data_IF_847858522147
#
_entry.id   IF_847858522147
#
_cell.length_a   1.000
_cell.length_b   1.000
_cell.length_c   1.000
_cell.angle_alpha   90.00
_cell.angle_beta   90.00
_cell.angle_gamma   90.00
#
_symmetry.space_group_name_H-M   'P 1'
#
loop_
_entity.id
_entity.type
_entity.pdbx_description
1 polymer ?
#
# COMPACT_ATOMS: atom_id res chain seq x y z
N UNK A 1 -35.14 -53.41 17.81
CA UNK A 1 -33.95 -52.68 17.90
C UNK A 1 -34.18 -51.26 16.70
N UNK A 2 -34.40 -50.42 17.49
CA UNK A 2 -34.85 -49.05 17.22
C UNK A 2 -33.08 -48.00 16.98
N UNK A 3 -32.96 -47.88 15.64
CA UNK A 3 -31.84 -46.83 14.85
C UNK A 3 -32.30 -45.25 15.45
N UNK A 4 -31.41 -44.95 16.27
CA UNK A 4 -31.97 -43.52 16.55
C UNK A 4 -30.85 -42.55 15.35
N UNK A 5 -31.20 -41.76 14.73
CA UNK A 5 -31.12 -40.85 14.11
C UNK A 5 -30.48 -39.95 14.73
N UNK A 6 -29.03 -39.30 14.85
CA UNK A 6 -28.70 -37.93 14.96
C UNK A 6 -29.01 -37.13 14.26
N UNK A 7 -30.39 -35.76 14.88
CA UNK A 7 -29.94 -34.58 14.21
C UNK A 7 -28.70 -33.63 13.86
N UNK A 8 -28.02 -33.91 13.12
CA UNK A 8 -27.08 -32.89 12.91
C UNK A 8 -27.40 -31.12 12.70
N UNK A 9 -27.59 -30.62 14.03
CA UNK A 9 -27.81 -29.14 14.51
C UNK A 9 -27.12 -28.37 12.87
N UNK A 10 -27.32 -27.75 12.44
CA UNK A 10 -26.96 -26.96 11.67
C UNK A 10 -26.18 -25.56 11.97
N UNK A 11 -25.16 -25.38 12.96
CA UNK A 11 -24.41 -24.21 13.22
C UNK A 11 -24.43 -23.44 12.14
N UNK A 12 -25.50 -22.40 12.70
CA UNK A 12 -25.13 -21.20 11.49
C UNK A 12 -23.43 -20.56 11.97
N UNK A 13 -22.67 -20.71 10.49
CA UNK A 13 -21.03 -20.05 10.64
C UNK A 13 -21.73 -18.50 10.54
N UNK A 14 -21.36 -18.15 11.64
CA UNK A 14 -20.97 -16.91 12.09
C UNK A 14 -19.84 -16.68 11.07
N UNK A 15 -20.06 -15.45 10.48
CA UNK A 15 -19.17 -14.87 9.50
C UNK A 15 -18.31 -14.45 10.47
N UNK A 16 -16.81 -14.30 10.47
CA UNK A 16 -16.27 -13.84 10.94
C UNK A 16 -16.33 -12.04 10.89
N UNK A 17 -16.31 -11.55 12.32
CA UNK A 17 -15.79 -10.42 12.60
C UNK A 17 -14.67 -9.97 11.79
N UNK A 18 -14.68 -9.42 10.68
CA UNK A 18 -13.15 -9.20 9.97
C UNK A 18 -13.08 -7.82 10.31
N UNK A 19 -12.71 -7.77 12.00
CA UNK A 19 -12.51 -6.11 12.50
C UNK A 19 -11.22 -5.73 11.34
N UNK A 20 -10.83 -4.43 11.69
CA UNK A 20 -9.82 -3.30 10.96
C UNK A 20 -8.96 -3.83 10.66
N UNK A 21 -8.28 -4.62 9.82
CA UNK A 21 -7.50 -5.03 9.14
C UNK A 21 -6.06 -4.13 9.13
N UNK A 22 -6.10 -3.20 9.49
CA UNK A 22 -5.22 -2.01 9.12
C UNK A 22 -4.63 -1.40 10.97
N UNK A 23 -5.37 -1.17 11.36
CA UNK A 23 -5.16 -0.84 12.91
C UNK A 23 -4.13 -1.09 13.59
N UNK A 24 -2.88 -0.56 13.18
CA UNK A 24 -1.58 -0.85 14.04
C UNK A 24 -1.67 1.04 14.28
N UNK A 25 -1.49 1.37 16.08
CA UNK A 25 -1.65 2.27 17.08
C UNK A 25 -0.03 2.29 16.48
N UNK A 26 0.25 3.25 16.20
CA UNK A 26 1.78 3.68 16.35
C UNK A 26 1.37 4.87 15.93
N UNK A 27 1.64 6.02 16.84
CA UNK A 27 1.95 7.50 16.99
C UNK A 27 2.33 8.00 15.46
N UNK A 28 2.24 8.06 14.45
CA UNK A 28 2.27 9.08 13.31
C UNK A 28 1.62 9.35 12.66
N UNK A 29 0.83 10.67 12.65
CA UNK A 29 -0.38 10.71 11.76
C UNK A 29 -0.64 10.19 10.15
N UNK A 30 -1.15 8.69 10.69
CA UNK A 30 -1.88 8.29 9.56
C UNK A 30 -3.24 8.85 8.73
N UNK A 31 -3.40 8.99 7.76
CA UNK A 31 -4.67 9.47 7.32
C UNK A 31 -5.35 7.77 7.11
N UNK A 32 -6.18 7.71 7.50
CA UNK A 32 -7.14 6.62 7.61
C UNK A 32 -7.96 6.78 5.97
N UNK A 33 -7.89 5.48 4.89
CA UNK A 33 -9.01 5.99 4.28
C UNK A 33 -10.04 5.11 4.42
N UNK A 34 -11.35 5.46 5.25
CA UNK A 34 -12.41 4.64 5.39
C UNK A 34 -13.32 4.91 4.01
N UNK A 35 -13.32 6.12 2.90
CA UNK A 35 -14.26 6.01 1.86
C UNK A 35 -14.06 5.05 1.24
N UNK A 36 -15.16 4.28 0.63
CA UNK A 36 -15.21 3.30 -0.26
C UNK A 36 -15.21 4.41 -1.77
N UNK A 37 -15.08 5.59 -2.30
CA UNK A 37 -14.75 6.28 -3.25
C UNK A 37 -13.48 6.23 -3.66
N UNK A 38 -12.93 6.61 -2.39
CA UNK A 38 -11.24 6.50 -2.74
C UNK A 38 -10.66 5.73 -2.54
N UNK A 39 -10.89 4.06 -1.95
CA UNK A 39 -10.40 2.51 -2.01
C UNK A 39 -10.50 2.44 -3.66
N UNK A 40 -11.95 2.44 -4.13
CA UNK A 40 -12.21 2.53 -5.44
C UNK A 40 -11.64 2.81 -6.77
N UNK A 41 -11.24 4.76 -6.00
CA UNK A 41 -9.65 5.39 -6.67
C UNK A 41 -9.01 4.46 -6.70
N UNK A 42 -8.21 4.22 -5.31
CA UNK A 42 -7.34 3.80 -5.82
C UNK A 42 -6.54 1.82 -6.48
N UNK A 43 -7.85 1.46 -6.35
CA UNK A 43 -7.82 0.14 -7.02
C UNK A 43 -7.62 -0.14 -8.59
N UNK A 44 -6.64 0.40 -8.71
CA UNK A 44 -6.05 0.70 -10.26
C UNK A 44 -4.28 1.05 -10.23
N UNK A 45 -3.93 -0.53 -11.12
CA UNK A 45 -2.18 -0.38 -10.50
C UNK A 45 -1.65 0.77 -10.62
N UNK A 46 -1.65 1.63 -11.83
CA UNK A 46 -0.84 3.09 -12.24
C UNK A 46 -1.36 4.26 -10.95
N UNK A 47 -2.50 4.14 -11.11
CA UNK A 47 -2.64 5.09 -9.75
C UNK A 47 -2.06 5.16 -7.94
N UNK A 48 -1.80 3.53 -7.46
CA UNK A 48 -1.15 3.50 -6.57
C UNK A 48 0.26 3.40 -6.82
N UNK A 49 0.91 3.30 -8.01
CA UNK A 49 2.18 3.53 -8.41
C UNK A 49 2.48 4.71 -8.69
N UNK A 50 1.78 5.79 -9.18
CA UNK A 50 2.13 7.23 -9.21
C UNK A 50 1.77 7.36 -7.19
N UNK A 51 0.55 6.97 -7.15
CA UNK A 51 0.85 7.63 -5.04
C UNK A 51 1.53 6.95 -5.05
N UNK A 52 2.64 6.21 -4.58
CA UNK A 52 4.17 5.49 -4.41
C UNK A 52 5.04 6.19 -4.53
N UNK A 53 5.42 6.96 -5.65
CA UNK A 53 5.59 7.62 -6.32
C UNK A 53 6.18 9.07 -6.00
N UNK A 54 5.34 9.50 -6.05
CA UNK A 54 4.62 10.91 -5.30
C UNK A 54 4.88 11.12 -3.97
N UNK A 55 4.36 10.18 -2.99
CA UNK A 55 4.68 10.30 -1.44
C UNK A 55 6.32 9.92 -1.34
N UNK A 56 7.22 9.33 -2.68
CA UNK A 56 8.69 9.10 -2.26
C UNK A 56 9.58 10.45 -2.44
N UNK A 57 8.48 11.12 -3.55
CA UNK A 57 8.87 12.51 -4.27
C UNK A 57 8.78 13.74 -3.15
N UNK A 58 9.56 14.38 -2.15
CA UNK A 58 9.72 15.57 -1.95
C UNK A 58 8.90 16.97 -2.67
N UNK A 59 10.10 16.99 -3.95
CA UNK A 59 9.83 18.51 -4.81
C UNK A 59 7.99 17.36 -5.75
N UNK A 60 7.60 16.69 -5.56
CA UNK A 60 6.64 15.94 -6.64
C UNK A 60 7.11 16.02 -7.79
N UNK A 61 6.32 15.36 -8.81
CA UNK A 61 6.79 15.24 -10.21
C UNK A 61 5.74 15.90 -11.31
N UNK A 62 6.05 15.83 -12.49
CA UNK A 62 5.10 15.95 -13.62
C UNK A 62 4.64 15.43 -13.74
N UNK A 63 3.36 14.90 -14.72
CA UNK A 63 2.90 14.14 -15.49
C UNK A 63 3.51 13.34 -16.78
N UNK A 64 4.44 13.95 -17.17
CA UNK A 64 5.60 13.80 -17.75
C UNK A 64 6.77 12.83 -17.28
N UNK A 65 7.18 13.16 -16.20
CA UNK A 65 8.00 12.47 -15.19
C UNK A 65 7.37 10.96 -14.49
N UNK A 66 5.84 11.69 -14.13
CA UNK A 66 5.01 10.11 -13.68
C UNK A 66 4.78 9.11 -15.09
N UNK A 67 4.38 9.64 -16.21
CA UNK A 67 4.33 8.84 -17.43
C UNK A 67 5.34 7.92 -17.43
N UNK A 68 6.57 8.37 -17.36
CA UNK A 68 8.03 7.36 -17.47
C UNK A 68 7.80 6.26 -16.50
N UNK A 69 7.56 6.88 -15.29
CA UNK A 69 7.48 5.67 -14.22
C UNK A 69 6.14 4.65 -14.40
N UNK A 70 5.18 5.14 -14.53
CA UNK A 70 3.63 4.03 -14.73
C UNK A 70 4.21 3.21 -16.37
N UNK A 71 5.09 3.68 -17.22
CA UNK A 71 4.66 3.41 -18.78
C UNK A 71 3.80 3.61 -19.27
N UNK A 72 2.83 4.75 -19.26
CA UNK A 72 1.91 5.26 -19.74
C UNK A 72 2.11 6.17 -20.85
N UNK A 73 1.41 7.15 -21.76
CA UNK A 73 1.08 8.25 -22.65
C UNK A 73 1.44 9.19 -21.19
N UNK A 74 1.42 10.65 -21.75
CA UNK A 74 1.65 11.83 -20.49
C UNK A 74 -0.24 11.72 -20.61
N UNK A 75 -1.07 11.59 -21.74
CA UNK A 75 -2.43 11.58 -21.53
C UNK A 75 -3.27 10.84 -20.82
N UNK A 76 -2.76 9.60 -20.48
CA UNK A 76 -3.66 8.28 -19.78
C UNK A 76 -2.88 8.77 -18.44
N UNK A 77 -1.42 9.52 -18.04
CA UNK A 77 -1.10 9.36 -16.65
C UNK A 77 -1.67 10.39 -15.89
N UNK A 78 -2.06 11.83 -16.82
CA UNK A 78 -2.98 12.92 -16.96
C UNK A 78 -4.11 12.49 -16.38
N UNK A 79 -5.10 11.77 -16.81
CA UNK A 79 -6.07 11.06 -16.75
C UNK A 79 -6.45 10.32 -15.55
N UNK A 80 -5.01 9.39 -14.62
CA UNK A 80 -4.97 8.76 -13.76
C UNK A 80 -4.62 10.02 -12.80
N UNK A 81 -3.78 10.83 -12.58
CA UNK A 81 -3.49 12.17 -11.78
C UNK A 81 -4.82 12.71 -11.28
N UNK A 82 -5.51 13.28 -12.20
CA UNK A 82 -6.74 13.85 -12.17
C UNK A 82 -7.72 12.70 -11.35
N UNK A 83 -7.47 11.74 -11.34
CA UNK A 83 -8.49 10.66 -10.64
C UNK A 83 -8.52 10.91 -9.22
N UNK A 84 -7.13 10.50 -9.52
CA UNK A 84 -6.07 10.65 -7.80
C UNK A 84 -6.65 12.31 -6.97
N UNK A 85 -6.41 13.46 -7.56
CA UNK A 85 -6.88 14.29 -7.19
C UNK A 85 -8.35 14.72 -6.78
N UNK A 86 -8.69 14.17 -7.65
CA UNK A 86 -10.91 14.27 -7.26
C UNK A 86 -10.76 13.63 -6.05
N UNK A 87 -10.36 13.06 -5.12
CA UNK A 87 -10.60 11.97 -4.09
C UNK A 87 -9.07 12.57 -3.35
N UNK A 88 -8.56 13.69 -3.64
CA UNK A 88 -8.00 13.99 -2.25
C UNK A 88 -6.48 13.63 -1.93
N UNK A 89 -6.07 12.53 -2.93
CA UNK A 89 -4.90 12.33 -2.34
C UNK A 89 -3.70 12.52 -3.03
N UNK A 90 -4.18 13.55 -4.06
CA UNK A 90 -3.02 14.12 -4.61
C UNK A 90 -3.10 15.68 -4.94
N UNK A 91 -2.43 16.69 -4.98
CA UNK A 91 -2.94 17.89 -5.44
C UNK A 91 -1.89 18.78 -6.13
N UNK A 92 -1.99 19.67 -6.83
CA UNK A 92 -0.92 20.51 -7.51
C UNK A 92 -0.18 21.38 -6.80
N UNK A 93 1.10 21.65 -6.92
CA UNK A 93 1.73 22.55 -6.82
C UNK A 93 2.37 23.22 -7.27
N UNK A 94 2.64 24.59 -6.91
CA UNK A 94 3.79 25.51 -7.87
C UNK A 94 5.03 24.51 -8.75
N UNK A 95 5.17 25.28 -9.90
CA UNK A 95 6.09 24.17 -11.20
C UNK A 95 7.28 24.55 -10.54
N UNK A 96 8.47 24.04 -10.79
CA UNK A 96 9.91 23.89 -10.41
C UNK A 96 10.63 24.89 -11.15
N UNK A 97 9.97 26.27 -11.27
CA UNK A 97 10.94 27.15 -12.20
C UNK A 97 9.88 27.63 -14.23
N UNK A 98 9.00 26.81 -14.65
CA UNK A 98 8.24 27.29 -15.61
C UNK A 98 6.69 27.32 -14.94
N UNK A 99 6.03 28.37 -15.02
CA UNK A 99 4.34 28.52 -14.35
C UNK A 99 3.71 27.71 -14.95
N UNK A 100 4.38 26.89 -16.48
CA UNK A 100 3.28 25.99 -17.00
C UNK A 100 3.73 24.97 -16.69
N UNK A 101 4.48 24.38 -16.02
CA UNK A 101 4.83 22.96 -15.57
C UNK A 101 3.81 23.06 -14.37
N UNK A 102 2.65 21.86 -14.50
CA UNK A 102 2.14 21.37 -12.73
C UNK A 102 2.67 20.11 -12.56
N UNK A 103 2.77 20.37 -11.21
CA UNK A 103 4.27 19.71 -10.31
C UNK A 103 3.05 19.10 -9.41
N UNK A 104 2.74 17.30 -9.56
CA UNK A 104 1.67 17.05 -8.44
C UNK A 104 2.53 16.52 -7.33
N UNK A 105 1.66 16.70 -6.17
CA UNK A 105 2.38 16.30 -4.85
C UNK A 105 1.43 15.41 -3.98
N UNK A 106 1.66 14.65 -3.30
CA UNK A 106 0.69 13.48 -2.47
C UNK A 106 0.36 14.21 -1.39
N UNK A 107 -0.70 14.19 -0.51
CA UNK A 107 -1.79 14.50 0.05
C UNK A 107 -0.66 14.49 1.63
N UNK A 108 -0.74 12.95 1.48
CA UNK A 108 -0.50 12.41 2.58
C UNK A 108 0.72 11.35 2.39
N UNK A 109 1.93 11.62 3.12
CA UNK A 109 3.20 10.16 2.91
C UNK A 109 2.87 9.06 3.54
N UNK A 110 1.74 8.90 4.05
CA UNK A 110 1.27 7.38 4.68
C UNK A 110 -0.71 7.49 4.99
N UNK A 111 -1.02 6.29 4.13
CA UNK A 111 -2.10 6.06 4.43
C UNK A 111 -2.39 4.50 4.98
N UNK A 112 -3.48 4.60 5.81
CA UNK A 112 -4.03 3.24 6.20
C UNK A 112 -5.79 2.98 5.85
N UNK A 113 -5.60 1.96 4.87
CA UNK A 113 -6.88 1.56 4.52
C UNK A 113 -7.11 0.61 5.12
N UNK A 114 -8.95 0.82 5.89
CA UNK A 114 -9.37 0.16 6.69
C UNK A 114 -11.20 0.24 6.53
N UNK A 115 -12.24 -0.50 6.54
CA UNK A 115 -13.43 0.07 6.79
C UNK A 115 -14.24 0.25 8.36
N UNK A 116 -14.90 0.96 8.50
CA UNK A 116 -15.20 1.32 9.35
C UNK A 116 -16.37 -0.07 10.28
N UNK A 117 -16.15 -0.23 11.36
CA UNK A 117 -16.88 -1.14 11.87
C UNK A 117 -18.62 -1.19 11.74
N UNK A 118 -19.53 -2.21 11.27
CA UNK A 118 -20.59 -1.84 10.33
C UNK A 118 -21.08 -1.49 8.89
N UNK A 119 -19.37 -1.03 8.30
CA UNK A 119 -19.42 -1.34 7.00
C UNK A 119 -20.65 -2.36 6.07
N UNK A 120 -20.95 -1.29 5.42
CA UNK A 120 -21.46 -1.99 3.98
C UNK A 120 -21.11 -3.13 3.21
N UNK A 121 -21.36 -3.77 2.73
CA UNK A 121 -20.82 -4.51 1.45
C UNK A 121 -20.13 -4.13 0.45
N UNK A 122 -20.67 -3.18 -0.08
CA UNK A 122 -20.23 -2.25 -1.03
C UNK A 122 -18.44 -2.05 -0.46
N UNK A 123 -18.53 -1.20 0.63
CA UNK A 123 -17.27 -0.92 1.25
C UNK A 123 -16.28 -2.11 1.17
N UNK A 124 -16.62 -3.13 1.91
CA UNK A 124 -16.24 -4.51 2.27
C UNK A 124 -15.35 -4.91 0.66
N UNK A 125 -16.36 -4.57 -0.01
CA UNK A 125 -16.40 -4.94 -1.44
C UNK A 125 -15.14 -3.99 -1.66
N UNK A 126 -15.43 -2.69 -2.14
CA UNK A 126 -13.82 -2.05 -2.11
C UNK A 126 -12.87 -1.91 -1.56
N UNK A 127 -12.99 -2.19 -0.43
CA UNK A 127 -11.73 -2.22 0.62
C UNK A 127 -10.92 -3.27 0.32
N UNK A 128 -11.50 -4.42 -0.25
CA UNK A 128 -10.72 -6.16 -0.76
C UNK A 128 -10.39 -5.83 -1.77
N UNK A 129 -11.42 -5.02 -3.38
CA UNK A 129 -10.85 -5.25 -4.34
C UNK A 129 -9.60 -3.59 -4.82
N UNK A 130 -9.53 -3.28 -3.34
CA UNK A 130 -8.11 -2.38 -3.64
C UNK A 130 -6.62 -3.18 -2.52
N UNK A 131 -7.01 -3.99 -2.17
CA UNK A 131 -5.95 -5.06 -1.08
C UNK A 131 -5.64 -5.74 -2.09
N UNK A 132 -6.89 -6.38 -3.29
CA UNK A 132 -6.15 -6.97 -4.24
C UNK A 132 -5.38 -6.63 -5.02
N UNK A 133 -5.87 -5.31 -5.46
CA UNK A 133 -4.66 -4.91 -6.58
C UNK A 133 -3.60 -4.41 -5.96
N UNK A 134 -3.31 -4.22 -4.59
CA UNK A 134 -2.04 -4.31 -3.91
C UNK A 134 -1.06 -5.15 -3.89
N UNK A 135 -1.86 -6.30 -3.27
CA UNK A 135 -1.15 -7.54 -3.65
C UNK A 135 -0.60 -8.36 -4.84
N UNK A 136 -1.32 -8.45 -5.64
CA UNK A 136 -1.04 -8.28 -7.21
C UNK A 136 0.19 -7.38 -7.53
N UNK A 137 0.26 -6.26 -7.38
CA UNK A 137 1.26 -5.51 -7.26
C UNK A 137 2.40 -5.36 -6.80
N UNK A 138 2.38 -5.67 -5.61
CA UNK A 138 3.82 -6.11 -4.71
C UNK A 138 4.44 -8.07 -4.92
N UNK A 139 3.23 -8.76 -5.60
CA UNK A 139 3.87 -10.36 -6.34
C UNK A 139 4.46 -9.77 -7.55
N UNK A 140 4.07 -8.90 -8.32
CA UNK A 140 4.62 -8.74 -9.80
C UNK A 140 5.90 -7.74 -9.74
N UNK A 141 6.39 -6.98 -8.68
CA UNK A 141 7.06 -6.08 -7.96
C UNK A 141 8.27 -7.55 -7.27
N UNK A 142 8.28 -8.62 -6.79
CA UNK A 142 8.93 -9.49 -6.37
C UNK A 142 9.51 -10.70 -7.82
N UNK A 143 8.13 -10.54 -8.39
CA UNK A 143 8.57 -11.31 -10.19
C UNK A 143 9.78 -10.83 -10.95
N UNK A 144 9.43 -9.28 -11.37
CA UNK A 144 10.51 -8.40 -11.80
C UNK A 144 12.07 -8.68 -11.05
N UNK A 145 12.01 -8.32 -9.99
CA UNK A 145 13.05 -8.51 -9.10
C UNK A 145 14.41 -9.91 -9.34
N UNK A 146 13.05 -11.29 -9.51
CA UNK A 146 13.63 -12.44 -9.36
C UNK A 146 13.94 -12.25 -10.64
N UNK A 147 13.39 -12.38 -12.18
CA UNK A 147 13.56 -12.39 -13.35
C UNK A 147 15.03 -11.65 -13.94
N UNK A 148 15.35 -10.25 -12.72
CA UNK A 148 16.62 -9.44 -13.20
C UNK A 148 17.74 -9.92 -12.18
N UNK A 149 17.45 -10.92 -11.40
CA UNK A 149 18.12 -11.24 -9.94
C UNK A 149 19.74 -11.37 -10.39
N UNK A 150 20.17 -12.10 -12.00
CA UNK A 150 21.91 -12.20 -12.32
C UNK A 150 22.27 -10.87 -12.62
N UNK A 151 21.19 -10.19 -12.95
CA UNK A 151 22.10 -8.34 -13.55
C UNK A 151 22.11 -7.49 -12.13
N UNK A 152 21.66 -7.96 -11.39
CA UNK A 152 21.59 -7.38 -10.21
C UNK A 152 23.03 -7.06 -9.15
N UNK A 153 23.43 -5.75 -8.95
CA UNK A 153 24.95 -5.91 -8.51
C UNK A 153 24.47 -6.46 -6.93
N UNK A 154 25.96 -7.39 -6.78
CA UNK A 154 26.20 -8.67 -5.75
C UNK A 154 25.70 -7.82 -4.19
N UNK A 155 25.68 -6.43 -3.80
CA UNK A 155 25.57 -5.91 -2.62
C UNK A 155 23.97 -5.78 -2.26
N UNK A 156 23.35 -5.39 -3.47
CA UNK A 156 21.34 -5.18 -3.57
C UNK A 156 21.38 -6.74 -3.21
N UNK A 157 21.61 -7.59 -4.35
CA UNK A 157 21.09 -9.01 -4.29
C UNK A 157 21.00 -9.92 -2.55
N UNK A 158 22.48 -9.31 -2.09
CA UNK A 158 22.41 -10.23 -0.72
C UNK A 158 22.04 -9.23 0.15
N UNK A 159 21.38 -7.97 -0.19
CA UNK A 159 21.04 -7.26 0.90
C UNK A 159 18.95 -7.55 0.62
N UNK A 160 18.64 -8.37 -0.35
CA UNK A 160 17.49 -8.59 -0.45
C UNK A 160 17.09 -9.58 0.36
N UNK A 161 15.56 -9.70 0.35
CA UNK A 161 15.07 -11.12 1.47
C UNK A 161 13.86 -11.30 0.66
N UNK A 162 13.83 -12.60 1.16
CA UNK A 162 12.11 -13.25 0.63
C UNK A 162 12.31 -14.39 2.01
N UNK A 163 11.51 -14.31 2.91
CA UNK A 163 11.09 -14.79 3.91
C UNK A 163 9.87 -14.89 4.65
N UNK A 164 9.85 -16.57 5.20
CA UNK A 164 8.32 -16.62 5.26
C UNK A 164 8.56 -17.44 6.68
N UNK A 165 7.84 -17.04 7.92
CA UNK A 165 7.76 -17.46 9.50
C UNK A 165 6.48 -17.32 9.71
N UNK A 166 5.95 -18.79 10.36
CA UNK A 166 4.63 -19.06 11.36
C UNK A 166 4.97 -18.76 12.69
N UNK A 167 4.70 -17.59 13.70
CA UNK A 167 4.46 -17.46 14.96
C UNK A 167 3.62 -17.89 15.44
N UNK A 168 3.68 -18.10 16.76
CA UNK A 168 2.47 -18.56 17.87
C UNK A 168 2.63 -17.50 18.29
N UNK A 169 1.55 -16.53 18.68
CA UNK A 169 1.39 -15.13 18.86
C UNK A 169 -0.08 -14.91 19.66
N UNK A 170 -0.08 -14.08 20.70
CA UNK A 170 -1.32 -13.54 20.96
C UNK A 170 -1.44 -12.34 19.67
N UNK A 171 -2.58 -11.43 19.89
CA UNK A 171 -2.91 -10.50 19.16
C UNK A 171 -2.25 -9.17 19.61
N UNK A 172 -2.22 -8.98 21.11
CA UNK A 172 -1.31 -8.29 21.47
C UNK A 172 0.05 -8.17 22.18
N UNK A 173 0.52 -9.49 21.65
CA UNK A 173 2.28 -9.44 20.99
C UNK A 173 2.39 -9.13 19.23
N UNK A 174 1.50 -9.75 18.48
CA UNK A 174 1.60 -8.94 17.05
C UNK A 174 1.58 -7.97 17.48
N UNK A 175 0.54 -7.05 17.84
CA UNK A 175 0.30 -5.92 17.52
C UNK A 175 1.41 -5.14 17.74
N UNK A 176 2.59 -5.77 19.22
CA UNK A 176 3.62 -4.87 19.82
C UNK A 176 5.17 -5.58 18.82
N UNK A 177 4.79 -6.58 18.08
CA UNK A 177 5.68 -6.73 17.11
C UNK A 177 5.83 -5.76 16.00
N UNK A 178 4.36 -6.06 15.28
CA UNK A 178 4.27 -4.75 14.14
C UNK A 178 4.58 -3.07 14.68
N UNK A 179 4.41 -2.77 15.57
CA UNK A 179 4.74 -1.55 16.44
C UNK A 179 6.28 -1.20 16.22
N UNK A 180 6.94 -2.31 17.08
CA UNK A 180 8.64 -2.43 16.37
C UNK A 180 9.43 -2.49 15.32
N UNK A 181 8.55 -3.27 14.49
CA UNK A 181 9.05 -2.96 12.65
C UNK A 181 8.54 -1.65 12.61
N UNK A 182 7.46 -0.74 12.68
CA UNK A 182 7.15 0.65 12.05
C UNK A 182 8.26 1.55 13.10
N UNK A 183 8.22 0.99 14.16
CA UNK A 183 9.77 1.87 14.82
C UNK A 183 11.13 1.84 13.98
N UNK A 184 11.48 0.84 13.81
CA UNK A 184 12.75 0.84 13.07
C UNK A 184 12.79 1.19 11.35
N UNK A 185 11.74 1.31 11.25
CA UNK A 185 11.51 1.27 9.30
C UNK A 185 11.03 3.37 9.23
N UNK A 186 10.68 4.14 10.68
CA UNK A 186 9.87 5.47 10.71
C UNK A 186 11.44 6.17 10.62
N UNK A 187 12.59 6.17 11.05
CA UNK A 187 13.71 6.70 10.84
C UNK A 187 14.78 6.82 9.53
N UNK A 188 14.42 5.65 8.88
CA UNK A 188 15.04 5.31 7.83
C UNK A 188 13.97 5.94 6.54
N UNK A 189 12.84 5.97 6.50
CA UNK A 189 11.55 6.64 5.87
C UNK A 189 12.19 8.10 5.64
N UNK A 190 13.10 8.57 6.46
CA UNK A 190 12.97 10.43 6.92
C UNK A 190 14.24 10.71 6.53
N UNK A 191 15.25 9.77 7.06
CA UNK A 191 16.40 10.11 6.70
C UNK A 191 17.49 10.34 5.12
N UNK A 192 16.92 9.71 4.21
CA UNK A 192 17.03 10.23 2.66
C UNK A 192 16.20 10.13 2.08
N UNK A 193 14.97 11.04 2.33
CA UNK A 193 14.15 11.57 1.88
C UNK A 193 14.59 12.94 1.00
N UNK A 194 15.06 13.72 1.47
CA UNK A 194 15.72 14.85 0.76
C UNK A 194 17.20 15.55 0.52
N UNK A 195 17.67 14.39 0.96
CA UNK A 195 18.80 13.94 -0.28
C UNK A 195 19.37 12.82 -0.05
N UNK A 196 18.75 11.96 -0.91
CA UNK A 196 19.83 10.44 -0.84
C UNK A 196 20.85 10.25 -1.43
N UNK A 197 22.14 9.67 -1.06
CA UNK A 197 23.02 9.13 -1.34
C UNK A 197 22.95 8.46 -3.19
N UNK A 198 23.89 9.04 -3.52
CA UNK A 198 23.78 7.83 -5.01
C UNK A 198 24.20 6.99 -4.80
N UNK A 199 23.78 5.91 -3.85
CA UNK A 199 23.90 4.57 -4.06
C UNK A 199 23.02 4.36 -4.02
N UNK A 200 22.07 5.00 -2.83
CA UNK A 200 20.58 4.75 -2.55
C UNK A 200 19.49 4.02 -3.52
N UNK A 201 18.61 3.50 -3.03
CA UNK A 201 17.50 2.87 -4.21
C UNK A 201 16.36 2.71 -3.31
N UNK A 202 14.95 2.83 -3.78
CA UNK A 202 13.95 3.08 -3.38
C UNK A 202 13.56 1.63 -3.12
N UNK A 203 13.04 1.22 -1.89
CA UNK A 203 12.97 -1.00 -1.23
C UNK A 203 12.02 -0.50 -1.51
N UNK A 204 10.94 -1.41 -2.06
CA UNK A 204 10.07 -1.83 -1.31
C UNK A 204 10.10 -3.03 -0.14
N UNK A 205 9.31 -2.53 1.18
CA UNK A 205 9.52 -3.28 2.32
C UNK A 205 7.80 -3.53 2.92
N UNK A 206 7.62 -5.36 2.75
CA UNK A 206 6.45 -5.15 3.29
C UNK A 206 6.30 -6.13 4.30
N UNK A 207 5.27 -5.77 4.97
CA UNK A 207 5.05 -6.61 6.01
C UNK A 207 3.86 -7.57 5.93
N UNK A 208 3.31 -9.07 5.83
CA UNK A 208 2.01 -9.32 6.03
C UNK A 208 1.87 -10.11 7.43
N UNK A 209 1.00 -9.91 8.22
CA UNK A 209 1.08 -10.40 9.41
C UNK A 209 -0.37 -10.68 9.61
N UNK A 210 -1.21 -12.13 9.02
CA UNK A 210 -2.62 -12.54 9.76
C UNK A 210 -2.50 -13.44 10.39
N UNK A 211 -3.67 -13.87 10.98
CA UNK A 211 -4.05 -15.23 11.54
C UNK A 211 -4.19 -16.68 11.07
#
# INVERSE_FOLDING_TARGET
MAARRRRIRGGRRSTPDIGPWFACSVTSERTRITDAAVMRALAHPARLELLEHLSSAPGGATATECAAIVGLSPSATSYHLRALAKVGMIHEAPGRGDARERVWRATHDRFEITSEPGASDEDLAAEMALVETHLARQNDRVRRFMAGARDEPREWYEAAVISDSSLVVTAQELKRLVGQIEELIGPLKKRHRERPPRSARTVSFQIRAVP
#
